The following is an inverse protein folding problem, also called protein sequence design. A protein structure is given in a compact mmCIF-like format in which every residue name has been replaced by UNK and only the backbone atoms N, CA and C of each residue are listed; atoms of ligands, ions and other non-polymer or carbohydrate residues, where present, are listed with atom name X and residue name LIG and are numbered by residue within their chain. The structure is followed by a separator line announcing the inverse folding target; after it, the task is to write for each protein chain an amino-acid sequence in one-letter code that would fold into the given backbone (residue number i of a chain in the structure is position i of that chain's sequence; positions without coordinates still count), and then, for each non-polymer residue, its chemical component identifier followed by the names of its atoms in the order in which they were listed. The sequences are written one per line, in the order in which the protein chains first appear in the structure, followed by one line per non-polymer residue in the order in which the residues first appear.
data_IF_595086998484
#
_entry.id   IF_595086998484
#
_cell.length_a   1.000
_cell.length_b   1.000
_cell.length_c   1.000
_cell.angle_alpha   90.00
_cell.angle_beta   90.00
_cell.angle_gamma   90.00
#
_symmetry.space_group_name_H-M   'P 1'
#
loop_
_entity.id
_entity.type
_entity.pdbx_description
1 polymer ?
#
# COMPACT_ATOMS: atom_id res chain seq x y z
N UNK A 1 23.14 19.16 -68.16
CA UNK A 1 22.76 20.17 -66.76
C UNK A 1 23.21 19.05 -66.11
N UNK A 2 24.54 19.49 -64.92
CA UNK A 2 24.79 18.37 -64.04
C UNK A 2 24.24 18.57 -62.64
N UNK A 3 24.59 17.69 -61.76
CA UNK A 3 24.94 17.68 -60.52
C UNK A 3 24.77 16.44 -60.09
N UNK A 4 25.25 15.25 -59.73
CA UNK A 4 26.99 14.82 -59.04
C UNK A 4 26.08 14.41 -58.21
N UNK A 5 26.88 13.35 -57.14
CA UNK A 5 26.74 12.39 -56.48
C UNK A 5 27.59 13.52 -55.31
N UNK A 6 27.44 13.21 -54.01
CA UNK A 6 28.24 14.02 -52.95
C UNK A 6 28.22 12.95 -52.31
N UNK A 7 29.47 12.03 -51.96
CA UNK A 7 30.05 11.58 -51.20
C UNK A 7 30.56 12.64 -49.81
N UNK A 8 29.89 12.53 -48.81
CA UNK A 8 30.81 13.35 -47.30
C UNK A 8 31.53 12.63 -46.89
N UNK A 9 32.88 11.87 -46.84
CA UNK A 9 34.30 11.61 -46.16
C UNK A 9 34.05 11.99 -44.76
N UNK A 10 34.19 10.89 -44.01
CA UNK A 10 34.62 10.86 -42.66
C UNK A 10 35.78 11.26 -42.73
N UNK A 11 36.53 12.42 -41.70
CA UNK A 11 37.35 12.72 -41.48
C UNK A 11 37.80 12.06 -39.86
N UNK A 12 39.00 11.20 -40.31
CA UNK A 12 39.90 9.95 -39.05
C UNK A 12 40.33 11.70 -38.28
N UNK A 13 40.32 12.17 -37.16
CA UNK A 13 40.78 13.01 -36.74
C UNK A 13 41.84 11.90 -35.07
N UNK A 14 42.88 11.94 -35.51
CA UNK A 14 43.74 11.39 -34.47
C UNK A 14 43.97 11.90 -33.30
N UNK A 15 43.52 11.50 -32.06
CA UNK A 15 43.53 12.22 -30.47
C UNK A 15 45.01 12.31 -30.15
N UNK A 16 44.92 13.81 -30.42
CA UNK A 16 46.25 14.31 -29.88
C UNK A 16 45.97 14.63 -28.14
N UNK A 17 46.71 13.90 -27.65
CA UNK A 17 46.64 13.48 -26.00
C UNK A 17 46.59 15.51 -25.42
N UNK A 18 45.67 15.37 -24.46
CA UNK A 18 46.00 16.78 -23.69
C UNK A 18 45.84 16.42 -21.91
N UNK A 19 47.16 16.67 -22.16
CA UNK A 19 47.94 15.72 -20.51
C UNK A 19 47.33 17.56 -19.75
N UNK A 20 45.95 16.92 -18.71
CA UNK A 20 45.38 18.12 -17.82
C UNK A 20 46.42 17.58 -16.48
N UNK A 21 47.29 18.06 -16.01
CA UNK A 21 48.38 18.08 -15.08
C UNK A 21 46.94 18.72 -13.71
N UNK A 22 46.62 17.41 -12.91
CA UNK A 22 46.32 17.79 -11.41
C UNK A 22 47.29 18.00 -10.56
N UNK A 23 47.45 18.90 -9.55
CA UNK A 23 48.26 19.28 -7.93
C UNK A 23 47.86 17.93 -7.19
N UNK A 24 48.70 17.58 -6.93
CA UNK A 24 49.40 16.57 -5.73
C UNK A 24 47.95 16.86 -4.46
N UNK A 25 47.29 15.77 -4.74
CA UNK A 25 46.51 15.38 -3.27
C UNK A 25 46.32 13.83 -3.11
N UNK A 26 47.74 14.15 -1.79
CA UNK A 26 47.76 12.71 -0.98
C UNK A 26 46.47 12.12 -0.65
N UNK A 27 45.89 11.13 -1.26
CA UNK A 27 44.77 10.03 -1.44
C UNK A 27 45.46 9.56 0.22
N UNK A 28 45.31 9.80 1.11
CA UNK A 28 45.18 8.61 2.53
C UNK A 28 44.42 6.87 2.02
N UNK A 29 45.24 6.24 1.32
CA UNK A 29 44.87 4.69 1.39
C UNK A 29 43.56 4.30 2.36
N UNK A 30 42.81 4.37 2.40
CA UNK A 30 41.74 3.60 3.48
C UNK A 30 41.55 2.20 2.98
N UNK A 31 42.33 1.56 4.29
CA UNK A 31 43.16 -0.06 3.88
C UNK A 31 41.68 -1.05 3.98
N UNK A 32 41.36 -1.62 2.90
CA UNK A 32 40.38 -2.56 2.88
C UNK A 32 40.35 -3.32 3.72
N UNK A 33 39.13 -3.84 4.68
CA UNK A 33 39.55 -4.73 5.60
C UNK A 33 39.14 -5.95 4.88
N UNK A 34 40.02 -7.07 5.49
CA UNK A 34 40.10 -8.28 5.10
C UNK A 34 38.67 -9.02 4.94
N UNK A 35 38.68 -9.47 3.78
CA UNK A 35 37.43 -10.17 3.36
C UNK A 35 37.47 -11.56 4.88
N UNK A 36 36.19 -11.74 5.68
CA UNK A 36 36.34 -12.81 6.74
C UNK A 36 35.39 -13.80 5.44
N UNK A 37 35.56 -15.18 5.43
CA UNK A 37 34.82 -16.13 4.58
C UNK A 37 33.48 -16.55 5.23
N UNK A 38 32.84 -16.59 5.09
CA UNK A 38 31.53 -17.14 6.00
C UNK A 38 31.24 -18.02 5.99
N UNK A 39 31.03 -19.40 6.99
CA UNK A 39 31.14 -20.50 6.91
C UNK A 39 29.76 -21.15 6.35
N UNK A 40 29.95 -21.95 5.05
CA UNK A 40 28.93 -23.09 4.85
C UNK A 40 28.37 -23.86 5.88
N UNK A 41 27.23 -24.15 6.44
CA UNK A 41 27.12 -24.47 7.82
C UNK A 41 25.88 -25.28 6.76
N UNK A 42 25.74 -27.29 7.03
CA UNK A 42 25.22 -27.98 6.91
C UNK A 42 23.57 -27.91 7.16
N UNK A 43 22.61 -27.67 6.34
CA UNK A 43 21.29 -27.59 6.34
C UNK A 43 20.72 -28.48 7.74
N UNK A 44 20.90 -29.73 8.47
CA UNK A 44 20.71 -30.70 8.69
C UNK A 44 20.53 -30.83 10.52
N UNK A 45 21.56 -29.59 10.92
CA UNK A 45 22.06 -29.64 12.71
C UNK A 45 21.11 -28.48 13.52
N UNK A 46 20.09 -28.47 12.45
CA UNK A 46 19.26 -27.26 12.69
C UNK A 46 17.78 -27.66 13.84
N UNK A 47 17.73 -29.01 14.04
CA UNK A 47 16.17 -29.47 14.35
C UNK A 47 16.28 -29.76 15.97
N UNK A 48 17.29 -29.77 16.71
CA UNK A 48 17.69 -29.88 18.07
C UNK A 48 17.91 -28.80 18.78
N UNK A 49 18.58 -27.71 18.84
CA UNK A 49 18.36 -27.05 19.51
C UNK A 49 17.46 -25.72 19.25
N UNK A 50 16.48 -25.64 18.55
CA UNK A 50 15.44 -24.59 18.45
C UNK A 50 14.72 -24.43 19.13
N UNK A 51 14.54 -25.82 19.38
CA UNK A 51 13.41 -26.26 20.73
C UNK A 51 13.46 -25.90 22.04
N UNK A 52 14.68 -25.65 22.59
CA UNK A 52 15.20 -24.93 23.58
C UNK A 52 15.30 -23.33 23.68
N UNK A 53 15.31 -22.80 22.63
CA UNK A 53 15.70 -20.64 22.92
C UNK A 53 15.07 -20.78 22.20
N UNK A 54 13.38 -21.20 21.71
CA UNK A 54 12.00 -20.69 21.30
C UNK A 54 11.47 -19.12 22.03
N UNK A 55 11.23 -19.27 23.41
CA UNK A 55 11.06 -17.96 24.12
C UNK A 55 12.25 -16.93 23.75
N UNK A 56 12.79 -16.42 23.50
CA UNK A 56 13.37 -15.42 23.14
C UNK A 56 13.82 -14.70 21.61
N UNK A 57 13.01 -15.55 20.60
CA UNK A 57 12.97 -15.74 19.19
C UNK A 57 11.30 -14.77 19.18
N UNK A 58 11.11 -14.54 20.04
CA UNK A 58 9.16 -14.19 19.81
C UNK A 58 9.26 -12.54 19.74
N UNK A 59 10.44 -12.12 18.97
CA UNK A 59 10.50 -10.53 19.32
C UNK A 59 10.03 -10.24 17.74
N UNK A 60 8.67 -10.02 17.09
CA UNK A 60 8.38 -9.71 16.48
C UNK A 60 6.69 -8.94 16.67
N UNK A 61 6.95 -7.38 15.88
CA UNK A 61 6.55 -6.29 16.75
C UNK A 61 4.83 -6.13 16.88
N UNK A 62 4.70 -5.78 18.50
CA UNK A 62 3.45 -5.63 19.11
C UNK A 62 3.40 -4.34 18.23
N UNK A 63 1.76 -3.33 18.47
CA UNK A 63 1.31 -2.60 18.35
C UNK A 63 2.13 -1.24 19.27
N UNK A 64 3.33 -0.29 19.09
CA UNK A 64 3.14 0.84 20.00
C UNK A 64 1.80 1.05 20.66
N UNK A 65 1.87 0.94 22.28
CA UNK A 65 1.11 1.48 23.20
C UNK A 65 0.89 2.70 23.11
N UNK A 66 0.01 3.42 23.45
CA UNK A 66 -0.30 4.96 23.40
C UNK A 66 0.87 5.13 25.37
N UNK A 67 1.00 4.21 25.82
CA UNK A 67 1.92 4.56 26.93
C UNK A 67 3.17 4.68 26.78
N UNK A 68 3.72 3.63 25.98
CA UNK A 68 5.26 3.31 25.23
C UNK A 68 5.13 4.78 24.04
N UNK A 69 4.80 5.24 23.73
CA UNK A 69 4.49 6.30 23.27
C UNK A 69 4.87 7.67 23.89
N UNK A 70 3.88 7.78 25.24
CA UNK A 70 4.22 8.37 26.24
C UNK A 70 5.88 8.70 27.13
N UNK A 71 6.05 7.69 27.59
CA UNK A 71 7.61 7.29 27.58
C UNK A 71 8.64 7.77 26.80
N UNK A 72 8.54 7.58 25.20
CA UNK A 72 9.09 7.80 24.55
C UNK A 72 9.04 9.20 23.93
N UNK A 73 8.31 10.20 24.30
CA UNK A 73 7.75 11.31 24.49
C UNK A 73 8.70 12.54 25.81
N UNK A 74 8.56 11.66 27.17
CA UNK A 74 8.88 11.70 28.38
C UNK A 74 10.75 11.87 28.68
N UNK A 75 11.10 10.66 27.75
CA UNK A 75 12.18 10.21 28.17
C UNK A 75 13.36 11.61 26.60
N UNK A 76 12.89 12.10 25.85
CA UNK A 76 13.02 13.14 24.91
C UNK A 76 13.18 14.43 25.50
N UNK A 77 12.07 15.06 26.54
CA UNK A 77 11.97 16.43 27.53
C UNK A 77 12.85 15.98 28.59
N UNK A 78 13.90 14.88 28.94
CA UNK A 78 14.91 14.67 29.98
C UNK A 78 16.20 14.76 28.97
N UNK A 79 16.32 14.87 27.80
CA UNK A 79 17.96 14.55 27.00
C UNK A 79 18.55 13.57 27.29
N UNK A 80 17.63 12.58 27.18
CA UNK A 80 19.00 11.13 27.33
C UNK A 80 19.40 10.39 26.11
N UNK A 81 20.71 9.36 26.05
CA UNK A 81 21.07 9.37 24.70
C UNK A 81 20.34 8.23 24.48
N UNK A 82 20.71 7.67 23.17
CA UNK A 82 19.41 6.67 22.42
C UNK A 82 19.67 5.42 23.56
N UNK A 83 20.78 4.92 23.41
CA UNK A 83 20.51 3.62 24.48
C UNK A 83 20.26 4.18 25.54
N UNK A 84 19.97 4.95 25.99
CA UNK A 84 19.40 4.91 27.52
C UNK A 84 17.80 5.06 27.37
N UNK A 85 17.25 5.86 26.41
CA UNK A 85 15.77 5.44 26.25
C UNK A 85 16.03 3.54 25.73
N UNK A 86 16.37 3.40 24.54
CA UNK A 86 16.07 2.03 24.16
C UNK A 86 16.07 1.00 25.38
N UNK A 87 16.86 1.21 26.88
CA UNK A 87 16.54 0.09 27.79
C UNK A 87 15.59 0.19 28.58
N UNK A 88 14.76 1.68 28.05
CA UNK A 88 13.64 1.41 28.75
C UNK A 88 12.37 0.95 27.85
N UNK A 89 12.54 0.34 26.87
CA UNK A 89 12.10 -0.50 26.26
C UNK A 89 12.70 -2.07 25.60
N UNK A 90 12.31 -2.77 27.08
CA UNK A 90 13.25 -3.87 26.90
C UNK A 90 12.35 -4.83 25.69
N UNK A 91 11.38 -4.38 25.28
CA UNK A 91 10.92 -5.48 24.24
C UNK A 91 11.39 -4.94 22.75
N UNK A 92 11.84 -3.32 22.54
CA UNK A 92 11.91 -3.03 21.65
C UNK A 92 13.59 -3.12 21.27
N UNK A 93 13.66 -2.88 20.13
CA UNK A 93 15.03 -2.83 19.47
C UNK A 93 15.85 -1.02 19.28
N UNK A 94 16.61 -0.85 19.37
CA UNK A 94 17.52 0.18 19.71
C UNK A 94 16.33 0.77 18.25
N UNK A 95 16.59 0.42 17.03
CA UNK A 95 16.48 0.65 15.80
C UNK A 95 14.84 0.83 15.93
N UNK A 96 14.04 0.06 16.94
CA UNK A 96 12.48 0.37 16.50
C UNK A 96 12.63 1.43 17.10
N UNK A 97 13.42 1.91 18.06
CA UNK A 97 12.69 3.44 18.98
C UNK A 97 13.18 4.15 18.28
N UNK A 98 14.14 4.16 17.46
CA UNK A 98 14.76 5.18 16.73
C UNK A 98 13.60 5.50 15.43
N UNK A 99 13.52 4.45 14.68
CA UNK A 99 12.17 4.72 13.55
C UNK A 99 11.01 4.85 13.94
N UNK A 100 10.71 5.15 15.72
CA UNK A 100 9.02 5.34 15.95
C UNK A 100 9.20 6.63 16.58
N UNK A 101 10.59 7.16 16.79
CA UNK A 101 10.81 8.34 17.60
C UNK A 101 10.70 9.39 16.17
N UNK A 102 11.48 8.92 14.62
CA UNK A 102 11.37 9.97 13.96
C UNK A 102 10.12 9.73 12.90
N UNK A 103 9.13 8.59 13.36
CA UNK A 103 7.57 9.06 13.22
C UNK A 103 6.78 9.58 13.86
N UNK A 104 7.05 9.93 15.14
CA UNK A 104 6.43 10.66 16.60
C UNK A 104 7.05 12.06 16.11
N UNK A 105 7.99 12.58 16.03
CA UNK A 105 8.84 13.76 15.62
C UNK A 105 7.69 14.42 14.66
N UNK A 106 7.57 13.38 13.34
CA UNK A 106 7.08 13.87 11.92
C UNK A 106 5.44 13.42 12.13
N UNK A 107 5.09 12.84 13.47
CA UNK A 107 3.88 13.00 13.21
C UNK A 107 3.11 14.03 14.35
N UNK A 108 3.80 14.45 15.30
CA UNK A 108 3.89 15.63 16.31
C UNK A 108 3.61 16.93 14.90
N UNK A 109 4.36 17.02 13.99
CA UNK A 109 3.89 17.94 12.71
C UNK A 109 3.40 17.67 11.52
N UNK A 110 2.86 16.71 11.77
CA UNK A 110 1.66 15.77 9.95
C UNK A 110 0.99 15.61 10.15
N UNK A 111 -0.02 15.65 11.26
CA UNK A 111 -1.31 15.40 11.54
C UNK A 111 -2.01 16.94 11.65
N UNK A 112 -2.39 17.08 9.72
CA UNK A 112 -3.00 18.15 9.18
C UNK A 112 -2.25 18.92 8.59
N UNK A 113 -1.40 18.73 7.88
CA UNK A 113 -1.34 19.93 6.90
C UNK A 113 -2.51 19.63 6.17
N UNK A 114 -3.35 20.79 6.36
CA UNK A 114 -4.55 20.40 5.24
C UNK A 114 -4.48 20.68 3.61
N UNK A 115 -5.67 20.75 3.01
CA UNK A 115 -5.67 21.07 1.62
C UNK A 115 -4.72 21.80 0.92
N UNK A 116 -3.68 21.20 0.18
CA UNK A 116 -2.54 21.90 -0.89
C UNK A 116 -3.29 23.19 -1.45
N UNK A 117 -2.79 24.20 -1.19
CA UNK A 117 -3.45 25.76 -1.29
C UNK A 117 -2.89 26.07 -2.78
N UNK A 118 -3.11 26.89 -3.52
CA UNK A 118 -2.79 27.43 -4.74
C UNK A 118 -1.53 27.90 -4.83
N UNK A 119 -0.99 28.45 -3.85
CA UNK A 119 0.62 29.39 -3.60
C UNK A 119 1.28 28.07 -3.63
N UNK A 120 1.24 26.98 -2.69
CA UNK A 120 1.78 25.71 -2.69
C UNK A 120 2.01 24.72 -3.74
N UNK A 121 0.75 24.50 -4.56
CA UNK A 121 0.47 24.25 -5.39
C UNK A 121 1.73 24.47 -6.93
N UNK A 122 1.20 26.16 -6.93
CA UNK A 122 2.38 26.55 -7.70
C UNK A 122 3.98 26.27 -7.51
N UNK A 123 4.35 26.82 -6.41
CA UNK A 123 5.52 26.68 -5.77
C UNK A 123 6.06 25.01 -5.96
N UNK A 124 5.09 23.98 -5.58
CA UNK A 124 5.58 22.74 -6.37
C UNK A 124 5.97 22.60 -7.50
N UNK A 125 4.63 22.90 -8.39
CA UNK A 125 5.42 22.59 -9.92
C UNK A 125 6.68 23.37 -10.33
N UNK A 126 6.85 25.01 -10.18
CA UNK A 126 8.07 25.56 -10.55
C UNK A 126 9.35 24.63 -9.74
N UNK A 127 9.53 24.23 -8.74
CA UNK A 127 10.54 23.28 -8.13
C UNK A 127 10.94 22.13 -8.79
N UNK A 128 9.49 21.41 -9.27
CA UNK A 128 9.88 20.40 -10.15
C UNK A 128 10.25 20.34 -11.49
N UNK A 129 9.79 21.58 -12.34
CA UNK A 129 10.63 21.82 -13.28
C UNK A 129 11.71 22.32 -13.27
N UNK A 130 12.35 23.01 -12.34
CA UNK A 130 13.97 23.11 -12.16
C UNK A 130 14.35 21.43 -11.54
N UNK A 131 13.87 20.81 -11.93
CA UNK A 131 14.83 19.30 -11.56
C UNK A 131 14.90 19.13 -9.82
N UNK A 132 14.15 20.07 -9.14
CA UNK A 132 14.68 20.32 -7.82
C UNK A 132 14.67 19.06 -7.04
N UNK A 133 15.04 17.98 -6.03
CA UNK A 133 14.94 16.95 -5.76
C UNK A 133 13.65 17.16 -5.11
N UNK A 134 12.57 15.61 -5.17
CA UNK A 134 11.64 15.56 -3.86
C UNK A 134 11.65 15.87 -2.75
N UNK A 135 12.93 15.38 -1.64
CA UNK A 135 12.99 15.82 -0.31
C UNK A 135 13.52 17.18 -0.35
N UNK A 136 14.10 18.17 -1.07
CA UNK A 136 13.98 18.95 -0.77
C UNK A 136 13.06 20.35 -1.32
N UNK A 137 12.25 19.55 -1.70
CA UNK A 137 10.47 20.50 -2.03
C UNK A 137 9.99 20.03 -0.66
N UNK A 138 9.81 19.12 -0.19
CA UNK A 138 9.10 18.61 0.95
C UNK A 138 9.48 19.91 2.25
N UNK A 139 10.82 19.43 2.06
CA UNK A 139 11.20 20.85 2.90
C UNK A 139 10.97 21.92 2.95
N UNK A 140 10.95 22.45 1.71
CA UNK A 140 10.51 24.13 1.56
C UNK A 140 9.08 24.32 1.45
N UNK A 141 7.90 23.19 1.08
CA UNK A 141 6.63 23.16 1.24
C UNK A 141 6.07 23.08 2.48
N UNK A 142 7.09 22.46 3.54
CA UNK A 142 6.20 22.14 5.06
C UNK A 142 5.64 21.13 4.05
N UNK A 143 6.28 19.84 3.59
CA UNK A 143 5.13 18.64 3.26
C UNK A 143 6.02 17.27 3.50
N UNK A 144 5.30 16.62 3.46
CA UNK A 144 5.78 14.99 3.74
C UNK A 144 6.84 14.83 2.61
N UNK A 145 7.60 13.91 1.93
CA UNK A 145 8.09 13.28 0.90
C UNK A 145 6.88 12.69 0.04
N UNK A 146 5.93 12.02 0.30
CA UNK A 146 5.18 11.73 0.60
C UNK A 146 4.03 12.05 -0.90
N UNK A 147 3.61 13.36 0.27
CA UNK A 147 2.41 14.39 -0.01
C UNK A 147 3.01 15.00 -1.09
N UNK A 148 4.49 15.40 -1.06
CA UNK A 148 4.64 16.19 -2.46
C UNK A 148 4.58 15.24 -3.57
N UNK A 149 5.23 14.07 -3.54
CA UNK A 149 4.78 12.54 -4.86
C UNK A 149 3.96 12.78 -5.36
N UNK A 150 2.64 12.87 -3.98
CA UNK A 150 1.05 12.23 -4.43
C UNK A 150 0.42 13.71 -5.24
N UNK A 151 1.01 15.06 -4.92
CA UNK A 151 0.55 15.83 -5.08
C UNK A 151 0.81 16.38 -6.67
N UNK A 152 2.37 16.27 -7.01
CA UNK A 152 3.43 16.36 -8.00
C UNK A 152 2.51 15.22 -9.51
N UNK A 153 2.20 13.64 -8.32
CA UNK A 153 1.78 12.90 -9.45
C UNK A 153 -0.25 13.06 -9.96
N UNK A 154 -0.72 14.00 -9.58
CA UNK A 154 -2.04 14.29 -9.72
C UNK A 154 -1.98 15.56 -10.26
N UNK A 155 -0.85 16.56 -10.17
CA UNK A 155 -1.01 17.54 -11.29
C UNK A 155 -0.55 17.35 -12.28
N UNK A 156 0.58 16.51 -12.56
CA UNK A 156 0.85 16.16 -14.18
C UNK A 156 0.76 14.94 -14.96
N UNK A 157 -0.77 14.07 -14.26
CA UNK A 157 -1.37 13.68 -14.84
C UNK A 157 -2.37 14.16 -15.36
N UNK A 158 -2.13 14.54 -16.51
CA UNK A 158 -2.92 15.21 -18.09
C UNK A 158 -4.16 15.01 -18.04
N UNK A 159 -4.64 13.69 -18.12
CA UNK A 159 -5.50 12.89 -18.33
C UNK A 159 -6.06 12.11 -16.74
N UNK A 160 -7.06 12.79 -16.30
CA UNK A 160 -7.81 12.26 -14.68
C UNK A 160 -8.93 11.14 -15.49
N UNK A 161 -9.22 11.49 -16.60
CA UNK A 161 -10.96 10.50 -17.53
C UNK A 161 -10.08 9.10 -17.67
N UNK A 162 -11.30 8.05 -17.06
CA UNK A 162 -11.24 7.03 -17.93
C UNK A 162 -9.91 6.44 -18.39
N UNK A 163 -8.76 5.04 -18.62
CA UNK A 163 -8.42 4.71 -19.32
C UNK A 163 -9.26 4.09 -20.63
N UNK A 164 -8.87 4.66 -21.42
CA UNK A 164 -9.52 4.17 -23.25
C UNK A 164 -8.22 3.02 -23.40
N UNK A 165 -9.47 2.30 -24.43
CA UNK A 165 -8.65 1.16 -25.06
C UNK A 165 -7.73 0.99 -25.60
N UNK A 166 -7.16 1.74 -26.13
CA UNK A 166 -5.75 2.18 -26.33
C UNK A 166 -4.32 1.39 -25.12
N UNK A 167 -4.85 2.80 -24.44
CA UNK A 167 -3.90 2.75 -23.13
C UNK A 167 -3.98 1.54 -21.87
N UNK A 168 -5.50 0.70 -22.11
CA UNK A 168 -5.70 -0.55 -21.57
C UNK A 168 -5.02 -1.41 -21.91
N UNK A 169 -4.76 -1.50 -23.59
CA UNK A 169 -4.13 -2.56 -24.27
C UNK A 169 -2.45 -2.35 -24.09
N UNK A 170 -2.04 -1.10 -23.80
CA UNK A 170 -0.71 -1.00 -23.43
C UNK A 170 -0.36 -1.39 -22.09
N UNK A 171 -1.10 -1.30 -21.14
CA UNK A 171 -0.87 -2.04 -19.48
C UNK A 171 -1.16 -3.68 -20.34
N UNK A 172 -1.81 -3.92 -20.73
CA UNK A 172 -2.01 -5.50 -21.11
C UNK A 172 -0.87 -5.74 -21.44
N UNK A 173 -0.14 -4.96 -23.00
CA UNK A 173 1.07 -5.75 -22.84
C UNK A 173 2.25 -5.40 -22.08
N UNK A 174 2.45 -5.00 -21.88
CA UNK A 174 3.49 -5.08 -20.49
C UNK A 174 3.34 -5.91 -19.47
N UNK A 175 2.30 -6.43 -19.16
CA UNK A 175 2.00 -7.11 -18.11
C UNK A 175 2.39 -8.63 -18.89
N UNK A 176 1.34 -9.05 -19.99
CA UNK A 176 2.14 -10.01 -20.74
C UNK A 176 3.65 -9.95 -20.70
N UNK A 177 3.97 -9.29 -21.31
CA UNK A 177 5.53 -9.08 -21.55
C UNK A 177 6.49 -9.46 -20.24
N UNK A 178 6.01 -8.98 -19.15
CA UNK A 178 6.47 -8.90 -17.57
C UNK A 178 6.72 -10.17 -17.18
N UNK A 179 5.09 -10.64 -17.62
CA UNK A 179 4.91 -12.69 -17.47
C UNK A 179 6.00 -13.22 -18.11
N UNK A 180 5.93 -13.03 -19.63
CA UNK A 180 6.99 -14.03 -20.59
C UNK A 180 8.49 -13.68 -19.66
N UNK A 181 8.66 -13.04 -19.45
CA UNK A 181 10.64 -12.58 -19.27
C UNK A 181 10.31 -12.99 -17.59
N UNK A 182 9.33 -13.17 -16.59
CA UNK A 182 10.06 -13.82 -15.35
C UNK A 182 10.05 -12.29 -14.65
N UNK A 183 9.60 -10.75 -15.22
CA UNK A 183 10.67 -9.71 -14.66
C UNK A 183 8.65 -9.23 -14.06
N UNK A 184 9.07 -8.15 -13.41
CA UNK A 184 8.13 -7.16 -12.82
C UNK A 184 7.65 -5.98 -13.44
N UNK A 185 6.50 -6.14 -14.00
CA UNK A 185 5.72 -5.14 -15.20
C UNK A 185 6.71 -3.56 -14.56
N UNK A 186 6.79 -2.60 -15.80
CA UNK A 186 7.29 -1.57 -15.45
C UNK A 186 6.65 -0.07 -15.63
N UNK A 187 5.51 -0.16 -14.39
CA UNK A 187 4.26 0.52 -14.38
C UNK A 187 4.72 2.01 -14.30
N UNK A 188 6.12 2.26 -13.60
CA UNK A 188 6.39 3.78 -13.54
C UNK A 188 7.14 4.39 -15.08
N UNK A 189 7.72 3.78 -15.59
CA UNK A 189 7.86 4.21 -17.39
C UNK A 189 6.22 3.59 -18.25
N UNK A 190 5.62 3.03 -17.73
CA UNK A 190 4.48 3.28 -18.98
C UNK A 190 3.53 4.55 -18.10
N UNK A 191 3.45 4.82 -17.07
CA UNK A 191 2.59 5.61 -16.48
C UNK A 191 3.35 6.90 -17.04
N UNK A 192 4.78 7.10 -17.03
CA UNK A 192 5.49 8.83 -17.63
C UNK A 192 4.66 8.51 -19.38
N UNK A 193 5.24 7.40 -20.05
CA UNK A 193 4.58 7.47 -21.68
C UNK A 193 3.17 7.83 -21.39
N UNK A 194 1.98 7.15 -20.70
CA UNK A 194 0.95 7.51 -20.80
C UNK A 194 0.70 8.84 -20.71
N UNK A 195 1.10 9.67 -19.22
CA UNK A 195 0.17 10.73 -18.70
C UNK A 195 -0.33 10.73 -17.73
N UNK A 196 -0.26 9.15 -17.13
CA UNK A 196 -1.11 8.98 -16.09
C UNK A 196 -0.01 9.03 -14.64
N UNK A 197 -0.86 8.77 -13.65
CA UNK A 197 -0.25 8.56 -12.06
C UNK A 197 0.34 7.00 -12.32
N UNK A 198 1.23 6.44 -11.53
CA UNK A 198 1.90 5.14 -11.53
C UNK A 198 0.51 4.21 -10.81
N UNK A 199 0.04 4.77 -9.44
CA UNK A 199 -1.00 4.07 -9.12
C UNK A 199 -2.38 3.86 -9.72
N UNK A 200 -2.81 4.78 -10.72
CA UNK A 200 -3.58 4.52 -11.44
C UNK A 200 -3.47 3.21 -12.68
N UNK A 201 -1.93 3.22 -13.44
CA UNK A 201 -2.00 2.26 -14.41
C UNK A 201 -1.71 0.77 -13.34
N UNK A 202 -1.32 0.89 -11.95
CA UNK A 202 -1.53 -0.54 -10.74
C UNK A 202 -2.50 -0.76 -11.10
N UNK A 203 -3.77 0.31 -10.52
CA UNK A 203 -5.42 -0.02 -10.12
C UNK A 203 -5.77 -1.01 -11.94
N UNK A 204 -5.41 -0.40 -12.87
CA UNK A 204 -5.96 -1.26 -13.99
C UNK A 204 -5.34 -2.20 -14.03
N UNK A 205 -3.92 -2.73 -14.06
CA UNK A 205 -3.07 -3.56 -14.35
C UNK A 205 -4.02 -4.73 -13.87
N UNK A 206 -4.34 -4.63 -12.40
CA UNK A 206 -4.83 -5.57 -11.36
C UNK A 206 -6.01 -6.16 -11.57
N UNK A 207 -7.16 -5.38 -12.40
CA UNK A 207 -8.64 -5.64 -12.76
C UNK A 207 -8.03 -6.03 -14.29
N UNK A 208 -7.22 -5.46 -15.34
CA UNK A 208 -7.20 -6.39 -16.50
C UNK A 208 -6.80 -7.57 -16.65
N UNK A 209 -7.37 -8.45 -16.87
CA UNK A 209 -7.81 -10.28 -16.65
C UNK A 209 -8.76 -10.45 -15.73
N UNK A 210 -8.92 -9.60 -14.85
CA UNK A 210 -9.90 -10.14 -13.41
C UNK A 210 -11.23 -10.28 -14.19
N UNK A 211 -12.19 -11.26 -13.81
CA UNK A 211 -12.95 -11.83 -14.02
C UNK A 211 -14.27 -10.78 -14.01
N UNK A 212 -15.56 -10.27 -14.54
CA UNK A 212 -15.93 -9.39 -14.03
C UNK A 212 -17.49 -10.44 -14.13
N UNK A 213 -18.57 -9.61 -13.19
CA UNK A 213 -19.69 -10.88 -13.59
C UNK A 213 -19.76 -11.87 -11.82
N UNK A 214 -21.01 -12.55 -12.27
CA UNK A 214 -21.41 -13.37 -11.19
C UNK A 214 -20.63 -14.56 -11.09
N UNK A 215 -20.95 -14.76 -9.71
CA UNK A 215 -19.60 -16.07 -9.01
C UNK A 215 -20.56 -17.24 -9.44
N UNK A 216 -19.34 -18.20 -9.60
CA UNK A 216 -19.81 -18.89 -9.54
C UNK A 216 -20.04 -20.38 -8.32
N UNK A 217 -20.53 -21.44 -8.63
CA UNK A 217 -20.76 -22.04 -7.55
C UNK A 217 -18.63 -23.09 -7.10
N UNK A 218 -18.46 -23.02 -8.44
CA UNK A 218 -16.94 -23.66 -8.19
C UNK A 218 -16.26 -22.48 -7.39
N UNK A 219 -16.26 -21.16 -7.59
CA UNK A 219 -15.26 -20.08 -7.49
C UNK A 219 -15.75 -20.07 -5.89
N UNK A 220 -16.88 -20.24 -5.49
CA UNK A 220 -17.39 -20.27 -4.10
C UNK A 220 -16.61 -21.02 -3.05
N UNK A 221 -16.59 -22.55 -4.01
CA UNK A 221 -16.02 -23.88 -3.55
C UNK A 221 -14.63 -23.55 -3.65
N UNK A 222 -14.19 -22.98 -4.70
CA UNK A 222 -12.70 -22.91 -4.20
C UNK A 222 -12.28 -21.53 -3.30
N UNK A 223 -12.92 -20.61 -3.18
CA UNK A 223 -12.72 -19.58 -2.23
C UNK A 223 -12.92 -20.18 -0.94
N UNK A 224 -14.05 -20.83 -0.62
CA UNK A 224 -13.91 -21.56 0.84
C UNK A 224 -12.86 -22.25 1.22
N UNK A 225 -12.32 -23.23 0.26
CA UNK A 225 -10.87 -23.88 0.26
C UNK A 225 -9.89 -23.58 0.40
N UNK A 226 -9.57 -22.35 -0.16
CA UNK A 226 -8.58 -21.32 0.44
C UNK A 226 -8.12 -20.87 1.09
N UNK A 227 -9.66 -20.28 1.81
CA UNK A 227 -9.50 -19.26 3.19
C UNK A 227 -9.41 -20.02 4.42
N UNK A 228 -9.94 -21.60 4.15
CA UNK A 228 -10.01 -22.72 5.07
C UNK A 228 -8.69 -23.29 5.48
N UNK A 229 -7.54 -22.87 4.50
CA UNK A 229 -6.50 -23.49 4.47
C UNK A 229 -5.52 -22.06 4.73
N UNK A 230 -5.61 -20.84 4.50
CA UNK A 230 -4.54 -20.34 4.80
C UNK A 230 -5.44 -19.26 6.43
N UNK A 231 -6.77 -19.36 6.63
CA UNK A 231 -7.10 -18.57 7.73
C UNK A 231 -7.55 -16.91 6.98
N UNK A 232 -8.46 -16.56 7.78
CA UNK A 232 -8.90 -15.32 7.63
C UNK A 232 -7.83 -14.31 7.97
N UNK A 233 -7.41 -14.30 8.67
CA UNK A 233 -5.97 -13.06 9.45
C UNK A 233 -4.98 -13.08 8.42
N UNK A 234 -5.01 -13.65 7.08
CA UNK A 234 -4.28 -13.40 5.94
C UNK A 234 -4.27 -12.67 4.71
N UNK A 235 -3.27 -12.03 4.80
CA UNK A 235 -3.60 -10.67 3.39
C UNK A 235 -4.68 -11.46 2.51
N UNK A 236 -5.67 -10.80 2.06
CA UNK A 236 -6.42 -10.91 0.81
C UNK A 236 -6.08 -10.99 -0.81
N UNK A 237 -4.90 -10.26 -0.54
CA UNK A 237 -3.94 -10.37 -2.01
C UNK A 237 -3.14 -11.54 -2.41
N UNK A 238 -2.68 -12.92 -1.43
CA UNK A 238 -2.59 -14.00 -1.61
C UNK A 238 -3.64 -14.91 -1.83
N UNK A 239 -4.99 -14.60 -0.97
CA UNK A 239 -5.97 -15.30 -1.48
C UNK A 239 -5.90 -15.25 -2.93
N UNK A 240 -6.54 -14.11 -3.36
CA UNK A 240 -6.57 -13.61 -4.91
C UNK A 240 -5.56 -14.13 -5.53
N UNK A 241 -4.60 -14.19 -5.46
CA UNK A 241 -3.18 -14.35 -6.25
C UNK A 241 -4.05 -16.41 -6.36
N UNK A 242 -4.09 -16.63 -5.28
CA UNK A 242 -4.17 -18.51 -5.54
C UNK A 242 -5.87 -18.96 -6.00
N UNK A 243 -6.54 -17.70 -6.09
CA UNK A 243 -8.19 -18.03 -6.60
C UNK A 243 -7.63 -18.04 -8.13
N UNK A 244 -7.00 -17.02 -8.62
CA UNK A 244 -6.83 -16.89 -10.24
C UNK A 244 -7.93 -15.91 -10.64
N UNK A 245 -7.54 -14.79 -11.11
CA UNK A 245 -8.75 -14.05 -12.37
C UNK A 245 -9.78 -13.63 -11.21
N UNK A 246 -10.00 -13.46 -10.10
CA UNK A 246 -10.30 -12.37 -8.94
C UNK A 246 -9.39 -11.82 -8.13
N UNK A 247 -9.87 -10.50 -8.29
CA UNK A 247 -9.46 -9.78 -6.94
C UNK A 247 -8.95 -9.48 -5.46
N UNK A 248 -8.27 -8.90 -4.90
CA UNK A 248 -8.43 -8.88 -3.54
C UNK A 248 -9.88 -8.54 -2.77
N UNK A 249 -10.61 -7.94 -3.35
CA UNK A 249 -11.24 -7.04 -2.73
C UNK A 249 -12.69 -7.73 -3.15
N UNK A 250 -12.51 -8.38 -4.49
CA UNK A 250 -13.60 -9.15 -4.71
C UNK A 250 -13.97 -10.50 -4.26
N UNK A 251 -13.17 -11.17 -4.08
CA UNK A 251 -12.45 -12.64 -2.57
C UNK A 251 -13.00 -11.81 -1.69
N UNK A 252 -12.67 -11.35 -1.12
CA UNK A 252 -12.83 -10.08 0.49
C UNK A 252 -14.57 -9.86 0.28
N UNK A 253 -14.85 -9.22 -0.65
CA UNK A 253 -16.31 -9.60 -0.32
C UNK A 253 -17.41 -9.81 -0.87
N UNK A 254 -16.75 -11.13 -1.60
CA UNK A 254 -17.36 -12.37 -1.68
C UNK A 254 -17.23 -12.99 -0.50
N UNK A 255 -16.06 -13.33 0.28
CA UNK A 255 -16.22 -14.37 1.29
C UNK A 255 -16.70 -13.04 2.55
N UNK A 256 -17.35 -12.10 3.42
CA UNK A 256 -17.53 -11.48 4.19
C UNK A 256 -19.10 -11.49 3.84
N UNK A 257 -19.76 -11.40 2.47
CA UNK A 257 -20.74 -11.16 2.48
C UNK A 257 -21.88 -12.04 1.97
N UNK A 258 -21.45 -13.12 1.88
CA UNK A 258 -21.92 -14.66 0.91
C UNK A 258 -21.65 -16.02 1.11
N UNK A 259 -19.88 -15.75 2.08
CA UNK A 259 -19.61 -17.46 2.26
C UNK A 259 -19.55 -17.67 3.59
N UNK A 260 -18.63 -16.45 4.35
CA UNK A 260 -18.47 -16.72 5.68
C UNK A 260 -19.31 -17.46 6.43
N UNK A 261 -18.98 -19.09 7.09
CA UNK A 261 -20.33 -19.78 8.02
C UNK A 261 -20.50 -18.73 9.11
N UNK A 262 -19.51 -18.16 9.26
CA UNK A 262 -19.75 -17.63 10.98
C UNK A 262 -21.10 -16.68 11.08
N UNK A 263 -21.49 -15.99 9.80
CA UNK A 263 -22.89 -15.18 9.72
C UNK A 263 -24.02 -15.85 9.10
N UNK A 264 -25.23 -15.84 9.83
CA UNK A 264 -26.47 -16.61 9.79
C UNK A 264 -27.19 -15.60 8.54
N UNK A 265 -27.18 -16.58 7.59
CA UNK A 265 -28.60 -16.07 6.09
C UNK A 265 -29.78 -15.80 6.37
N UNK A 266 -30.61 -14.28 6.54
CA UNK A 266 -31.83 -14.74 6.90
C UNK A 266 -32.62 -14.88 5.24
N UNK A 267 -33.51 -15.94 5.19
CA UNK A 267 -33.76 -16.21 4.31
C UNK A 267 -35.02 -15.39 4.01
N UNK A 268 -36.02 -14.95 4.84
CA UNK A 268 -37.18 -14.31 4.81
C UNK A 268 -37.42 -13.40 6.33
N UNK A 269 -37.22 -11.84 6.23
CA UNK A 269 -37.19 -10.92 6.86
C UNK A 269 -38.98 -11.48 7.94
N UNK A 270 -39.11 -11.53 8.95
CA UNK A 270 -40.81 -11.87 9.86
C UNK A 270 -41.22 -10.37 10.21
N UNK A 271 -41.96 -10.30 10.78
CA UNK A 271 -42.33 -8.36 11.50
C UNK A 271 -41.74 -8.61 12.68
N UNK A 272 -41.69 -9.50 13.82
CA UNK A 272 -41.05 -9.70 14.85
C UNK A 272 -39.61 -9.09 14.59
N UNK A 273 -38.94 -9.99 13.48
CA UNK A 273 -37.15 -9.12 13.32
C UNK A 273 -37.50 -7.83 12.84
N UNK A 274 -38.08 -7.51 12.27
CA UNK A 274 -38.32 -5.74 12.01
C UNK A 274 -38.98 -5.39 13.33
N UNK A 275 -39.60 -5.52 14.14
CA UNK A 275 -39.66 -5.38 15.72
C UNK A 275 -38.34 -4.99 16.64
N UNK A 276 -38.19 -6.22 16.63
CA UNK A 276 -36.66 -6.77 17.64
C UNK A 276 -35.65 -5.55 16.23
N UNK A 277 -35.53 -5.53 15.74
CA UNK A 277 -34.84 -4.79 14.68
C UNK A 277 -34.39 -3.38 15.17
N UNK A 278 -36.06 -2.17 15.23
CA UNK A 278 -36.38 -1.07 15.02
C UNK A 278 -36.31 -0.74 16.68
N UNK A 279 -36.34 -1.68 17.72
CA UNK A 279 -36.42 -1.53 18.79
C UNK A 279 -34.75 -1.32 19.05
N UNK A 280 -34.12 -2.32 19.04
CA UNK A 280 -32.51 -2.49 19.10
C UNK A 280 -31.85 -1.33 18.52
N UNK A 281 -32.13 -1.06 17.41
CA UNK A 281 -31.88 0.35 16.64
C UNK A 281 -32.44 1.67 17.29
N UNK A 282 -33.47 1.65 17.60
CA UNK A 282 -34.25 3.17 18.90
C UNK A 282 -33.44 2.91 19.54
N UNK A 283 -32.93 1.77 20.38
CA UNK A 283 -31.81 2.22 22.08
C UNK A 283 -30.53 2.80 21.31
N UNK A 284 -30.08 2.97 20.02
CA UNK A 284 -28.92 3.59 19.81
C UNK A 284 -28.01 2.70 19.43
N UNK A 285 -28.28 1.81 19.40
CA UNK A 285 -27.02 0.50 19.03
C UNK A 285 -26.12 0.55 17.31
N UNK A 286 -25.53 0.41 17.29
CA UNK A 286 -24.56 0.48 15.87
C UNK A 286 -25.65 -0.94 15.49
N UNK A 287 -24.94 -1.02 13.71
CA UNK A 287 -25.56 -1.89 13.01
C UNK A 287 -24.74 -3.50 13.24
N UNK A 288 -23.51 -3.32 13.88
CA UNK A 288 -22.86 -4.26 14.30
C UNK A 288 -23.30 -5.15 15.65
N UNK A 289 -23.96 -3.93 16.36
CA UNK A 289 -23.86 -4.63 17.93
C UNK A 289 -25.63 -5.65 17.69
N UNK A 290 -26.95 -4.34 16.84
CA UNK A 290 -27.87 -5.06 16.47
C UNK A 290 -27.80 -6.55 15.57
N UNK A 291 -26.92 -6.70 14.77
CA UNK A 291 -26.67 -8.14 13.75
C UNK A 291 -25.97 -9.26 14.68
N UNK A 292 -24.87 -8.74 15.90
CA UNK A 292 -24.88 -9.80 16.85
C UNK A 292 -25.57 -10.02 17.87
N UNK A 293 -26.95 -9.61 18.40
CA UNK A 293 -27.88 -9.82 19.26
C UNK A 293 -28.53 -10.69 18.25
N UNK A 294 -29.14 -10.56 17.29
CA UNK A 294 -30.02 -10.78 16.56
C UNK A 294 -29.61 -12.43 15.47
N UNK A 295 -28.84 -12.97 16.61
CA UNK A 295 -28.36 -14.04 16.24
C UNK A 295 -27.28 -14.05 15.02
N UNK A 296 -25.96 -13.73 15.05
CA UNK A 296 -24.76 -13.04 14.62
C UNK A 296 -25.37 -13.02 12.99
N UNK A 297 -26.27 -12.06 12.94
CA UNK A 297 -26.46 -11.76 11.49
C UNK A 297 -25.36 -10.98 10.46
N UNK A 298 -25.57 -10.46 9.46
CA UNK A 298 -24.24 -9.95 8.78
C UNK A 298 -24.64 -8.34 8.76
N UNK A 299 -24.16 -7.34 9.43
CA UNK A 299 -24.19 -5.86 9.66
C UNK A 299 -24.57 -5.29 8.37
N UNK A 300 -24.24 -5.75 7.23
CA UNK A 300 -24.76 -5.30 5.84
C UNK A 300 -26.31 -5.46 5.82
N UNK A 301 -26.80 -7.19 6.42
CA UNK A 301 -28.06 -7.44 5.77
C UNK A 301 -28.88 -6.73 6.80
N UNK A 302 -28.41 -5.88 7.99
CA UNK A 302 -29.17 -5.41 9.03
C UNK A 302 -29.45 -4.12 8.65
N UNK A 303 -28.20 -3.10 7.95
CA UNK A 303 -28.36 -1.90 7.11
C UNK A 303 -29.51 -1.57 6.31
N UNK A 304 -28.88 -2.73 5.32
CA UNK A 304 -29.75 -3.21 4.28
C UNK A 304 -31.56 -2.97 4.34
N UNK A 305 -31.80 -3.45 5.68
CA UNK A 305 -33.29 -3.85 5.52
C UNK A 305 -33.63 -2.80 6.44
N UNK A 306 -32.83 -1.86 6.97
CA UNK A 306 -33.42 -0.76 8.37
C UNK A 306 -33.50 0.09 6.99
N UNK A 307 -32.39 0.35 5.86
CA UNK A 307 -33.13 1.16 4.82
C UNK A 307 -34.56 1.19 3.97
N UNK A 308 -34.76 -0.58 4.24
CA UNK A 308 -36.06 -0.43 3.36
C UNK A 308 -37.00 0.24 3.97
N UNK A 309 -37.10 -0.37 5.62
CA UNK A 309 -38.22 -0.03 6.68
C UNK A 309 -38.26 1.68 6.82
N UNK A 310 -37.14 2.11 6.39
CA UNK A 310 -36.97 3.75 6.70
C UNK A 310 -38.34 4.42 5.67
N UNK A 311 -37.34 3.39 4.13
CA UNK A 311 -38.08 4.01 2.71
C UNK A 311 -39.58 3.50 2.91
N UNK A 312 -40.06 2.84 3.55
CA UNK A 312 -41.61 2.20 3.61
C UNK A 312 -42.42 3.24 4.35
N UNK A 313 -41.53 3.91 5.86
CA UNK A 313 -42.36 5.08 6.43
C UNK A 313 -42.59 6.14 5.70
N UNK A 314 -41.57 6.48 5.09
CA UNK A 314 -41.67 7.71 4.30
C UNK A 314 -42.43 7.61 3.05
N UNK A 315 -43.04 6.42 2.71
CA UNK A 315 -43.77 6.20 1.26
C UNK A 315 -45.08 6.51 2.14
N UNK A 316 -45.46 6.13 3.32
CA UNK A 316 -46.81 5.93 3.75
C UNK A 316 -46.76 7.16 4.91
N UNK A 317 -46.19 8.04 4.71
CA UNK A 317 -46.56 9.30 5.26
C UNK A 317 -46.50 10.74 4.07
N UNK A 318 -46.24 10.23 3.11
CA UNK A 318 -46.36 10.81 1.75
C UNK A 318 -47.63 10.71 1.07
N UNK A 319 -48.87 9.65 1.11
CA UNK A 319 -49.98 9.16 0.71
C UNK A 319 -50.84 9.73 1.68
N UNK A 320 -50.65 9.91 2.85
CA UNK A 320 -51.47 10.97 3.87
C UNK A 320 -51.09 12.07 3.83
#
# INVERSE_FOLDING_TARGET
MLIRQAVWLIPSCSPQALTISFPSRTLQVRQLRPHIPVPVVPYLAYHSTTLLLAPLLSRSPEKWTTEENFRLLEALESGKDWEAIASEFPNRTLEAVQNKFTRIREDHTAKNRGSWTESQTRLLVKLHKKGTPTRKIATQLNRTCQGVRFKLSDLLATNRGALDKSEKRAIQREVSRAAKAGEVPRYSWLATRLGHYVGKIRYYALRIGAKKGRWSVQEDTRLTRIVKKLGESVRWAEIARKMGGRTSNQCFKRWSWHINPEFVKVARWTGEMDESLMELFGRGLTTKEVAKKMGNLRPDTVRSRLRTLKNRAVKIESVE
#
